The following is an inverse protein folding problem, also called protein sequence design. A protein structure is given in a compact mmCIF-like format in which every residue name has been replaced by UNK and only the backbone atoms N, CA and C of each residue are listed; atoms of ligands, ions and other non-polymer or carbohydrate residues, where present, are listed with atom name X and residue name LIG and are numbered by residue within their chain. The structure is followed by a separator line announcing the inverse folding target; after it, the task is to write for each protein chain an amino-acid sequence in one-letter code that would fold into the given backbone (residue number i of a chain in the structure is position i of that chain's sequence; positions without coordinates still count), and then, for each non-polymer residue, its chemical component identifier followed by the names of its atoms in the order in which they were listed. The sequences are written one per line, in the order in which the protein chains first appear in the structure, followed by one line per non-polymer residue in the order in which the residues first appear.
data_IF_360051120509
#
_entry.id   IF_360051120509
#
_cell.length_a   1.000
_cell.length_b   1.000
_cell.length_c   1.000
_cell.angle_alpha   90.00
_cell.angle_beta   90.00
_cell.angle_gamma   90.00
#
_symmetry.space_group_name_H-M   'P 1'
#
loop_
_entity.id
_entity.type
_entity.pdbx_description
1 polymer ?
#
# COMPACT_ATOMS: atom_id res chain seq x y z
N UNK A 1 -6.50 -9.13 -1.84
CA UNK A 1 -7.74 -9.75 -1.12
C UNK A 1 -7.19 -8.76 0.16
N UNK A 2 -6.27 -9.41 0.84
CA UNK A 2 -6.02 -9.45 2.40
C UNK A 2 -5.56 -7.28 2.93
N UNK A 3 -4.53 -7.28 2.19
CA UNK A 3 -4.01 -5.88 2.62
C UNK A 3 -4.62 -4.91 1.34
N UNK A 4 -6.34 -5.32 1.19
CA UNK A 4 -6.88 -4.06 0.05
C UNK A 4 -6.06 -3.70 -1.23
N UNK A 5 -4.93 -4.24 -1.44
CA UNK A 5 -4.14 -3.43 -2.16
C UNK A 5 -4.68 -4.02 -3.80
N UNK A 6 -4.20 -3.32 -4.90
CA UNK A 6 -4.67 -3.92 -6.53
C UNK A 6 -3.03 -4.62 -6.47
N UNK A 7 -3.31 -5.43 -7.48
CA UNK A 7 -2.51 -6.55 -7.85
C UNK A 7 -1.40 -5.46 -8.45
N UNK A 8 0.14 -6.07 -8.22
CA UNK A 8 1.37 -5.73 -8.56
C UNK A 8 1.55 -3.72 -7.63
N UNK A 9 0.66 -3.91 -6.40
CA UNK A 9 0.81 -3.24 -5.46
C UNK A 9 1.58 -3.63 -4.32
N UNK A 10 2.08 -3.02 -3.63
CA UNK A 10 3.19 -3.91 -2.56
C UNK A 10 2.28 -3.81 -1.52
N UNK A 11 1.79 -4.65 -0.32
CA UNK A 11 0.87 -4.64 0.91
C UNK A 11 1.96 -4.07 2.13
N UNK A 12 2.83 -3.66 2.21
CA UNK A 12 3.87 -3.48 2.92
C UNK A 12 3.95 -1.48 3.04
N UNK A 13 4.47 -1.64 2.02
CA UNK A 13 4.90 -0.65 1.15
C UNK A 13 4.07 0.17 0.50
N UNK A 14 4.06 1.83 0.57
CA UNK A 14 3.83 2.95 -0.65
C UNK A 14 4.42 3.20 -1.98
N UNK A 15 5.24 2.20 -2.19
CA UNK A 15 6.49 2.37 -3.25
C UNK A 15 5.96 1.77 -4.54
N UNK A 16 5.53 2.73 -5.81
CA UNK A 16 5.36 2.69 -6.81
C UNK A 16 5.72 1.39 -7.36
N UNK A 17 4.93 0.88 -8.35
CA UNK A 17 5.37 -0.39 -9.20
C UNK A 17 6.59 -0.17 -9.96
N UNK A 18 7.19 0.53 -10.60
CA UNK A 18 8.23 1.19 -11.11
C UNK A 18 9.35 1.44 -10.27
N UNK A 19 9.49 1.39 -9.20
CA UNK A 19 10.57 1.49 -8.47
C UNK A 19 10.48 0.18 -7.67
N UNK A 20 9.60 -0.22 -7.68
CA UNK A 20 10.11 -1.94 -7.22
C UNK A 20 11.48 -2.13 -7.40
N UNK A 21 12.46 -3.22 -6.42
CA UNK A 21 13.59 -2.98 -6.32
C UNK A 21 14.99 -2.08 -6.77
N UNK A 22 14.32 -0.91 -6.81
CA UNK A 22 15.29 -0.08 -5.81
C UNK A 22 15.59 -0.35 -4.39
N UNK A 23 17.13 -0.02 -4.46
CA UNK A 23 17.50 0.05 -2.64
C UNK A 23 17.40 1.06 -1.85
N UNK A 24 16.02 2.07 -2.37
CA UNK A 24 15.63 2.97 -1.57
C UNK A 24 14.24 2.33 -0.63
N UNK A 25 14.41 3.17 0.51
CA UNK A 25 12.99 2.64 1.31
C UNK A 25 11.75 3.30 0.61
N UNK A 26 10.98 2.63 1.04
CA UNK A 26 9.49 3.81 0.98
C UNK A 26 9.02 3.54 1.62
N UNK A 27 8.16 4.95 2.17
CA UNK A 27 7.49 4.99 2.92
C UNK A 27 6.54 3.38 3.66
N UNK A 28 6.24 2.63 4.91
CA UNK A 28 5.09 1.57 5.02
C UNK A 28 3.51 2.13 4.82
N UNK A 29 3.11 1.41 4.86
CA UNK A 29 1.23 1.40 4.34
C UNK A 29 1.15 1.65 5.81
N UNK A 30 0.10 2.73 6.60
CA UNK A 30 -0.75 2.62 7.79
C UNK A 30 -2.10 2.40 7.61
N UNK A 31 -2.55 1.43 8.45
CA UNK A 31 -3.65 1.39 8.87
C UNK A 31 -4.85 2.51 8.60
N UNK A 32 -4.72 3.29 9.62
CA UNK A 32 -5.66 4.57 9.64
C UNK A 32 -5.70 5.09 8.52
N UNK A 33 -4.85 5.67 7.76
CA UNK A 33 -4.93 6.47 6.29
C UNK A 33 -5.33 5.19 5.40
N UNK A 34 -5.39 4.04 5.42
CA UNK A 34 -6.16 3.49 4.24
C UNK A 34 -7.04 3.44 4.90
N UNK A 35 -7.55 3.01 5.75
CA UNK A 35 -9.29 2.78 6.25
C UNK A 35 -9.75 4.51 6.11
N UNK A 36 -9.03 5.90 5.97
CA UNK A 36 -9.67 7.20 5.91
C UNK A 36 -9.52 6.95 4.23
N UNK A 37 -8.71 6.86 3.28
CA UNK A 37 -9.21 6.93 2.01
C UNK A 37 -10.55 5.85 1.43
N UNK A 38 -10.38 4.60 1.95
CA UNK A 38 -11.38 3.87 1.83
C UNK A 38 -13.33 4.41 2.24
N UNK A 39 -13.06 4.59 3.17
CA UNK A 39 -14.19 5.69 4.04
C UNK A 39 -14.46 7.43 2.88
N UNK A 40 -13.53 7.77 2.03
CA UNK A 40 -13.52 8.85 1.42
C UNK A 40 -14.20 8.63 -0.18
N UNK A 41 -13.27 7.10 0.02
CA UNK A 41 -14.03 6.63 -1.07
C UNK A 41 -15.01 6.34 -1.42
N UNK A 42 -15.31 5.67 -0.28
CA UNK A 42 -17.15 4.82 0.00
C UNK A 42 -18.15 6.04 -0.15
N UNK A 43 -17.83 7.61 0.23
CA UNK A 43 -18.42 8.57 0.52
C UNK A 43 -18.42 9.23 -0.65
N UNK A 44 -17.72 9.09 -1.80
CA UNK A 44 -17.67 10.10 -2.87
C UNK A 44 -16.56 11.34 -2.86
N UNK A 45 -15.85 11.47 -1.76
CA UNK A 45 -14.76 12.54 -1.92
C UNK A 45 -15.51 13.70 -1.48
N UNK A 46 -16.58 13.46 -0.47
CA UNK A 46 -17.45 14.93 0.11
C UNK A 46 -17.03 16.38 0.43
N UNK A 47 -15.16 16.29 1.27
CA UNK A 47 -15.14 17.00 1.19
C UNK A 47 -14.14 17.81 -0.13
N UNK A 48 -14.29 19.39 -0.54
CA UNK A 48 -14.16 19.62 -1.15
C UNK A 48 -12.64 19.81 -0.97
N UNK A 49 -12.36 20.74 -0.61
CA UNK A 49 -10.83 21.17 -0.01
C UNK A 49 -9.61 19.63 -0.17
N UNK A 50 -10.33 18.63 0.45
CA UNK A 50 -9.49 17.66 0.33
C UNK A 50 -9.92 16.07 -0.92
N UNK A 51 -10.75 16.56 -1.43
CA UNK A 51 -11.16 15.56 -2.74
C UNK A 51 -10.22 15.49 -3.23
N UNK A 52 -9.96 15.94 -4.48
CA UNK A 52 -8.95 16.18 -5.34
C UNK A 52 -7.00 15.34 -4.54
N UNK A 53 -6.80 15.42 -3.70
CA UNK A 53 -5.97 15.21 -2.82
C UNK A 53 -6.19 13.45 -2.54
N UNK A 54 -7.23 13.57 -1.64
CA UNK A 54 -7.81 12.07 -1.08
C UNK A 54 -8.04 10.52 -2.22
N UNK A 55 -8.56 11.42 -3.04
CA UNK A 55 -8.66 10.60 -4.68
C UNK A 55 -7.47 10.49 -5.24
N UNK A 56 -6.72 11.42 -5.84
CA UNK A 56 -4.75 11.23 -6.32
C UNK A 56 -4.38 10.10 -5.30
N UNK A 57 -4.26 10.17 -3.53
CA UNK A 57 -3.51 8.81 -2.90
C UNK A 57 -4.12 7.42 -2.79
N UNK A 58 -5.76 7.50 -3.04
CA UNK A 58 -5.94 6.38 -3.29
C UNK A 58 -5.81 5.96 -4.47
N UNK A 59 -5.86 6.63 -5.75
CA UNK A 59 -5.62 5.79 -6.73
C UNK A 59 -4.00 5.60 -6.67
N UNK A 60 -3.47 6.21 -6.44
CA UNK A 60 -1.93 6.17 -6.12
C UNK A 60 -1.21 4.94 -5.40
N UNK A 61 -1.77 4.76 -4.25
CA UNK A 61 -1.77 3.36 -3.34
C UNK A 61 -2.81 2.15 -4.29
N UNK A 62 -3.28 2.60 -4.97
CA UNK A 62 -3.79 1.28 -5.93
C UNK A 62 -4.63 0.51 -4.58
N UNK A 63 -5.79 1.02 -3.84
CA UNK A 63 -6.38 0.82 -3.14
C UNK A 63 -7.83 -0.47 -3.80
N UNK A 64 -8.19 -1.18 -3.35
CA UNK A 64 -9.60 -1.80 -3.59
C UNK A 64 -10.73 -1.09 -2.92
N UNK A 65 -11.55 -1.13 -4.38
CA UNK A 65 -13.25 -0.73 -3.26
C UNK A 65 -13.79 -1.58 -1.90
N UNK A 66 -12.85 -2.43 -1.35
CA UNK A 66 -13.26 -3.24 -0.26
C UNK A 66 -13.47 -2.29 1.01
N UNK A 67 -14.72 -1.67 1.45
CA UNK A 67 -14.76 -0.45 2.16
C UNK A 67 -14.92 -1.01 3.64
N UNK A 68 -15.01 -2.25 3.71
CA UNK A 68 -14.97 -2.81 5.25
C UNK A 68 -14.28 -4.12 5.41
N UNK A 69 -12.84 -3.93 5.36
CA UNK A 69 -12.02 -4.89 5.47
C UNK A 69 -12.18 -5.38 6.94
N UNK A 70 -12.02 -6.49 7.25
CA UNK A 70 -12.23 -7.40 7.79
C UNK A 70 -11.32 -7.01 9.15
N UNK A 71 -9.80 -6.78 9.31
CA UNK A 71 -8.99 -6.04 9.83
C UNK A 71 -9.11 -4.85 10.24
N UNK A 72 -10.35 -3.88 9.43
CA UNK A 72 -10.67 -2.39 10.01
C UNK A 72 -10.99 -2.12 11.31
N UNK A 73 -11.63 -2.99 12.27
CA UNK A 73 -12.13 -2.94 13.38
C UNK A 73 -10.61 -3.63 14.46
N UNK A 74 -9.80 -3.99 13.75
CA UNK A 74 -8.95 -4.87 14.64
C UNK A 74 -7.77 -3.85 15.42
N UNK A 75 -8.12 -3.04 16.87
CA UNK A 75 -7.37 -1.97 16.73
C UNK A 75 -5.79 -2.34 17.04
N UNK A 76 -5.08 -3.24 17.37
CA UNK A 76 -3.95 -3.96 17.97
C UNK A 76 -3.70 -4.87 17.07
N UNK A 77 -4.05 -4.69 16.07
CA UNK A 77 -3.49 -6.01 14.40
C UNK A 77 -3.11 -5.00 13.46
N UNK A 78 -1.64 -4.36 12.99
CA UNK A 78 -1.89 -3.81 11.50
C UNK A 78 -1.75 -4.51 11.12
N UNK A 79 -2.16 -5.15 9.97
CA UNK A 79 -2.17 -5.99 8.50
C UNK A 79 -1.48 -5.91 7.88
N UNK A 80 -0.36 -4.41 7.97
CA UNK A 80 0.25 -4.21 6.62
C UNK A 80 1.81 -5.01 7.38
N UNK A 81 1.49 -4.60 8.62
CA UNK A 81 3.03 -5.95 9.18
C UNK A 81 2.77 -7.38 9.26
N UNK A 82 1.60 -8.04 9.37
CA UNK A 82 1.48 -9.29 9.15
C UNK A 82 1.59 -9.93 8.05
N UNK A 83 2.20 -9.21 6.73
CA UNK A 83 2.80 -9.67 5.86
C UNK A 83 3.92 -10.06 5.80
N UNK A 84 4.96 -11.13 5.64
CA UNK A 84 5.98 -11.69 5.82
C UNK A 84 6.91 -11.04 4.63
N UNK A 85 8.03 -10.24 5.57
CA UNK A 85 8.89 -8.92 3.91
C UNK A 85 9.08 -9.90 2.99
N UNK A 86 8.68 -9.93 1.88
CA UNK A 86 8.24 -10.77 0.44
C UNK A 86 9.66 -11.25 -0.11
N UNK A 87 9.61 -12.45 -0.15
CA UNK A 87 11.56 -12.84 -0.50
C UNK A 87 11.24 -12.34 -2.10
N UNK A 88 10.68 -11.84 -3.06
CA UNK A 88 10.62 -11.87 -4.48
C UNK A 88 11.57 -10.06 -4.34
N UNK A 89 10.65 -9.55 -3.52
CA UNK A 89 10.90 -7.85 -3.27
C UNK A 89 12.05 -7.93 -2.23
N UNK A 90 12.98 -8.66 -1.17
CA UNK A 90 14.18 -8.99 -0.75
C UNK A 90 14.89 -9.31 -1.67
N UNK A 91 14.83 -9.93 -2.48
CA UNK A 91 15.57 -10.51 -3.84
C UNK A 91 15.97 -9.51 -4.82
N UNK A 92 14.94 -8.90 -5.27
CA UNK A 92 14.74 -7.97 -5.73
C UNK A 92 15.69 -6.69 -5.38
N UNK A 93 14.93 -6.42 -3.94
CA UNK A 93 15.97 -4.98 -3.62
C UNK A 93 17.50 -5.25 -3.22
N UNK A 94 18.09 -6.74 -3.10
CA UNK A 94 19.40 -6.85 -2.98
C UNK A 94 20.23 -7.64 -3.45
N UNK A 95 19.66 -8.98 -3.88
CA UNK A 95 20.69 -10.18 -4.26
C UNK A 95 20.18 -10.10 -5.94
N UNK A 96 19.98 -9.52 -6.44
CA UNK A 96 19.82 -9.43 -8.44
C UNK A 96 20.86 -8.02 -8.62
N UNK A 97 20.77 -7.72 -8.22
CA UNK A 97 21.37 -6.25 -8.60
C UNK A 97 22.96 -5.84 -7.94
N UNK A 98 23.04 -6.56 -6.84
CA UNK A 98 24.97 -6.34 -6.81
C UNK A 98 25.40 -7.56 -6.71
N UNK A 99 24.57 -8.69 -7.33
CA UNK A 99 25.32 -10.23 -7.35
C UNK A 99 25.21 -11.08 -8.73
N UNK A 100 24.56 -10.11 -9.57
CA UNK A 100 24.40 -11.44 -10.87
C UNK A 100 24.41 -10.37 -12.23
N UNK A 101 24.94 -9.08 -11.99
CA UNK A 101 25.59 -8.07 -13.31
C UNK A 101 26.50 -8.02 -12.71
N UNK A 102 27.48 -8.57 -13.80
CA UNK A 102 28.77 -8.52 -14.25
C UNK A 102 29.07 -7.94 -15.38
#
# INVERSE_FOLDING_TARGET
LIANCMENRCPECKVKPENRGCHRASPPREQVETLHLLREHQSGFRNPSTAAKSKADYDELGLRPVYAPFWGDLPHSDIFQAFTPDLLHQLHRGVFKDHLVK
#
